data_IF_607774326441
#
_entry.id   IF_607774326441
#
_cell.length_a   1.000
_cell.length_b   1.000
_cell.length_c   1.000
_cell.angle_alpha   90.00
_cell.angle_beta   90.00
_cell.angle_gamma   90.00
#
_symmetry.space_group_name_H-M   'P 1'
#
loop_
_entity.id
_entity.type
_entity.pdbx_description
1 polymer ?
#
# COMPACT_ATOMS: atom_id res chain seq x y z
N UNK A 1 7.29 -6.70 18.00
CA UNK A 1 8.54 -5.60 17.75
C UNK A 1 9.04 -5.38 19.38
N UNK A 2 10.64 -5.96 18.99
CA UNK A 2 11.60 -6.09 20.33
C UNK A 2 11.90 -4.95 20.65
N UNK A 3 11.73 -4.33 22.11
CA UNK A 3 11.94 -2.86 23.04
C UNK A 3 13.06 -3.09 22.84
N UNK A 4 14.48 -3.73 22.37
CA UNK A 4 15.46 -3.11 21.82
C UNK A 4 16.14 -2.87 20.45
N UNK A 5 15.45 -2.85 19.97
CA UNK A 5 15.46 -2.14 18.56
C UNK A 5 14.25 -1.09 18.10
N UNK A 6 13.20 -0.97 18.69
CA UNK A 6 12.46 0.44 18.50
C UNK A 6 12.24 0.83 19.89
N UNK A 7 11.41 1.90 19.83
CA UNK A 7 10.58 2.72 20.82
C UNK A 7 9.45 2.70 20.16
N UNK A 8 8.24 2.78 21.36
CA UNK A 8 7.23 2.86 20.76
C UNK A 8 6.20 4.25 21.42
N UNK A 9 5.78 5.52 20.52
CA UNK A 9 5.23 6.42 20.38
C UNK A 9 3.85 6.34 19.95
N UNK A 10 2.78 6.98 20.85
CA UNK A 10 1.58 6.88 20.53
C UNK A 10 1.49 5.29 19.56
N UNK A 11 1.21 4.55 20.45
CA UNK A 11 1.14 2.68 19.26
C UNK A 11 2.21 2.51 18.42
N UNK A 12 2.43 3.68 17.68
CA UNK A 12 3.74 3.26 16.42
C UNK A 12 5.20 2.67 17.02
N UNK A 13 5.60 1.85 16.66
CA UNK A 13 6.63 0.96 16.51
C UNK A 13 7.87 2.26 15.98
N UNK A 14 8.64 3.16 16.48
CA UNK A 14 9.70 3.61 15.39
C UNK A 14 11.05 3.07 16.09
N UNK A 15 11.81 2.55 14.95
CA UNK A 15 13.37 2.45 15.11
C UNK A 15 14.46 3.47 16.34
N UNK A 16 14.91 2.69 16.76
CA UNK A 16 15.97 3.59 18.09
C UNK A 16 16.88 4.36 16.59
N UNK A 17 16.88 5.51 16.97
CA UNK A 17 18.29 6.75 16.68
C UNK A 17 17.56 6.58 14.79
N UNK A 18 16.84 6.84 14.55
CA UNK A 18 15.59 7.26 13.15
C UNK A 18 15.10 8.22 13.90
N UNK A 19 15.23 9.20 13.12
CA UNK A 19 14.31 10.62 13.40
C UNK A 19 13.46 10.74 12.06
N UNK A 20 12.19 10.81 12.44
CA UNK A 20 11.16 10.91 10.83
C UNK A 20 11.69 12.09 10.42
N UNK A 21 11.72 11.52 8.71
CA UNK A 21 11.72 12.69 7.80
C UNK A 21 10.32 13.04 7.58
N UNK A 22 10.33 14.33 7.43
CA UNK A 22 8.84 14.68 7.46
C UNK A 22 8.66 15.61 5.95
N UNK A 23 10.14 15.64 5.41
CA UNK A 23 9.66 16.24 4.30
C UNK A 23 8.60 16.15 2.91
N UNK A 24 8.30 14.65 2.76
CA UNK A 24 7.78 14.11 2.13
C UNK A 24 6.06 13.70 2.55
N UNK A 25 6.28 13.56 3.98
CA UNK A 25 4.96 13.54 4.72
C UNK A 25 4.22 14.86 4.22
N UNK A 26 4.74 16.10 4.15
CA UNK A 26 4.57 17.48 4.52
C UNK A 26 3.69 17.44 2.96
N UNK A 27 4.44 16.90 2.38
CA UNK A 27 3.93 17.14 0.78
C UNK A 27 2.20 16.02 0.86
N UNK A 28 2.64 15.25 0.93
CA UNK A 28 1.40 14.25 0.65
C UNK A 28 0.45 14.72 1.38
N UNK A 29 0.43 14.85 3.05
CA UNK A 29 -0.64 15.54 3.53
C UNK A 29 -1.39 16.44 2.59
N UNK A 30 -0.57 17.53 2.68
CA UNK A 30 -1.02 18.49 1.50
C UNK A 30 -2.02 18.32 0.37
N UNK A 31 -1.51 17.16 -0.32
CA UNK A 31 -2.32 16.49 -1.24
C UNK A 31 -3.40 16.21 -0.61
N UNK A 32 -3.31 15.27 0.20
CA UNK A 32 -4.68 14.77 0.67
C UNK A 32 -5.49 15.35 1.08
N UNK A 33 -5.20 16.26 2.28
CA UNK A 33 -6.17 18.10 2.23
C UNK A 33 -6.74 18.50 0.90
N UNK A 34 -6.48 18.82 -0.02
CA UNK A 34 -6.55 19.34 -1.01
C UNK A 34 -7.47 18.79 -1.60
N UNK A 35 -7.79 17.18 -1.71
CA UNK A 35 -8.20 16.08 -2.37
C UNK A 35 -9.38 15.81 -1.41
N UNK A 36 -9.73 16.20 -0.37
CA UNK A 36 -10.20 16.04 0.79
C UNK A 36 -10.38 14.29 0.67
N UNK A 37 -9.36 13.96 1.11
CA UNK A 37 -8.56 12.39 1.61
C UNK A 37 -8.65 12.05 2.67
N UNK A 38 -8.37 13.14 3.76
CA UNK A 38 -7.90 13.57 5.55
C UNK A 38 -9.26 12.88 5.98
N UNK A 39 -9.50 11.61 6.40
CA UNK A 39 -10.44 10.92 6.87
C UNK A 39 -10.39 11.22 8.20
N UNK A 40 -11.22 11.18 9.05
CA UNK A 40 -11.58 11.19 10.78
C UNK A 40 -11.45 10.06 11.36
N UNK A 41 -10.94 9.54 12.29
CA UNK A 41 -10.99 8.06 12.70
C UNK A 41 -12.44 7.05 12.89
N UNK A 42 -13.70 8.16 12.83
CA UNK A 42 -15.01 7.80 12.31
C UNK A 42 -14.97 7.68 11.04
N UNK A 43 -14.37 7.73 10.05
CA UNK A 43 -14.67 7.54 8.58
C UNK A 43 -13.34 6.57 8.64
N UNK A 44 -12.18 5.97 9.45
CA UNK A 44 -11.32 4.92 8.89
C UNK A 44 -11.85 3.75 9.29
N UNK A 45 -12.15 3.82 10.64
CA UNK A 45 -12.96 2.41 11.24
C UNK A 45 -13.79 2.34 9.87
N UNK A 46 -15.02 2.88 9.14
CA UNK A 46 -15.54 2.41 8.83
C UNK A 46 -14.90 1.78 6.79
N UNK A 47 -13.75 1.98 6.88
CA UNK A 47 -13.37 2.11 5.65
C UNK A 47 -13.41 0.23 5.21
N UNK A 48 -13.14 -0.37 4.00
CA UNK A 48 -13.67 0.67 2.79
C UNK A 48 -14.99 0.87 2.54
N UNK A 49 -16.05 0.82 3.47
CA UNK A 49 -17.16 1.42 3.48
C UNK A 49 -17.44 2.30 3.70
N UNK A 50 -18.18 3.26 2.61
CA UNK A 50 -17.75 5.20 2.41
C UNK A 50 -19.15 5.81 1.69
N UNK A 51 -19.94 6.75 2.62
CA UNK A 51 -21.04 7.06 2.11
C UNK A 51 -21.43 7.16 0.20
N UNK A 52 -22.41 6.74 -0.17
CA UNK A 52 -22.80 6.97 -1.64
C UNK A 52 -22.56 8.60 -2.42
N UNK A 53 -22.95 9.74 -1.51
CA UNK A 53 -23.06 10.63 -2.16
C UNK A 53 -21.32 11.53 -1.96
N UNK A 54 -20.13 10.52 -1.30
CA UNK A 54 -18.39 10.96 -0.92
C UNK A 54 -18.17 11.13 -2.12
N UNK A 55 -17.15 11.67 -2.37
CA UNK A 55 -16.14 12.27 -3.83
C UNK A 55 -15.80 10.88 -4.15
N UNK A 56 -14.72 10.39 -2.96
CA UNK A 56 -14.19 9.26 -3.56
C UNK A 56 -15.01 7.92 -3.51
N UNK A 57 -16.31 7.67 -3.39
CA UNK A 57 -16.95 6.37 -3.33
C UNK A 57 -16.50 6.01 -4.26
N UNK A 58 -16.52 6.15 -5.49
CA UNK A 58 -16.28 5.04 -6.64
C UNK A 58 -14.88 4.43 -6.87
N UNK A 59 -13.71 5.02 -5.78
CA UNK A 59 -12.09 4.90 -5.70
C UNK A 59 -11.99 3.99 -4.52
N UNK A 60 -13.12 4.03 -3.74
CA UNK A 60 -13.18 3.16 -2.16
C UNK A 60 -14.22 2.08 -2.86
N UNK A 61 -15.01 2.13 -3.61
CA UNK A 61 -15.68 1.00 -4.16
C UNK A 61 -14.85 -0.10 -4.65
N UNK A 62 -14.18 0.45 -5.48
CA UNK A 62 -12.48 -0.72 -5.97
C UNK A 62 -11.77 -0.96 -5.02
N UNK A 63 -11.49 -0.11 -4.48
CA UNK A 63 -10.38 -0.49 -2.76
C UNK A 63 -11.39 -1.56 -2.11
N UNK A 64 -12.71 -2.01 -2.09
CA UNK A 64 -13.46 -2.33 -1.66
C UNK A 64 -13.03 -4.09 -2.02
N UNK A 65 -13.54 -3.79 -3.74
CA UNK A 65 -13.46 -5.08 -4.46
C UNK A 65 -12.18 -5.60 -4.37
N UNK A 66 -11.47 -4.70 -4.81
CA UNK A 66 -9.84 -5.64 -4.31
C UNK A 66 -9.41 -5.86 -3.18
N UNK A 67 -9.69 -5.46 -1.95
CA UNK A 67 -9.75 -6.18 -0.60
C UNK A 67 -10.13 -7.28 -0.17
N UNK A 68 -11.97 -7.19 -0.87
CA UNK A 68 -12.78 -8.64 -0.35
C UNK A 68 -12.28 -9.63 -1.56
N UNK A 69 -11.50 -9.17 -2.40
CA UNK A 69 -10.79 -10.22 -3.46
C UNK A 69 -9.73 -11.30 -2.80
N UNK A 70 -8.49 -9.96 -2.02
CA UNK A 70 -7.57 -10.34 -1.43
C UNK A 70 -7.55 -11.34 -0.35
N UNK A 71 -8.63 -10.83 0.31
CA UNK A 71 -9.03 -11.85 1.87
C UNK A 71 -9.17 -13.15 1.64
N UNK A 72 -10.35 -13.66 0.23
CA UNK A 72 -11.20 -14.44 -0.06
C UNK A 72 -9.83 -15.29 -0.56
N UNK A 73 -8.65 -15.01 -0.80
CA UNK A 73 -7.65 -15.28 -1.29
C UNK A 73 -6.76 -16.12 -0.21
N UNK A 74 -6.26 -15.15 0.26
CA UNK A 74 -5.61 -15.51 1.78
C UNK A 74 -6.35 -16.16 2.60
N UNK A 75 -7.62 -16.32 2.92
CA UNK A 75 -8.30 -17.18 3.46
C UNK A 75 -8.41 -18.55 3.01
N UNK A 76 -8.01 -18.79 1.75
CA UNK A 76 -8.03 -20.16 0.98
C UNK A 76 -6.56 -21.12 1.67
N UNK A 77 -5.75 -20.14 2.17
CA UNK A 77 -4.30 -20.79 2.21
C UNK A 77 -4.63 -21.60 3.44
N UNK A 78 -5.31 -21.29 4.28
CA UNK A 78 -6.35 -21.78 5.86
C UNK A 78 -5.02 -22.35 6.27
N UNK A 79 -3.98 -21.73 6.86
CA UNK A 79 -2.77 -21.52 7.57
C UNK A 79 -2.09 -20.21 8.15
N UNK A 80 -1.38 -20.60 9.17
CA UNK A 80 -1.01 -19.38 10.01
C UNK A 80 -0.13 -18.57 8.97
N UNK A 81 -0.27 -17.06 8.82
CA UNK A 81 -0.14 -15.91 7.84
C UNK A 81 0.88 -14.70 8.81
N UNK A 82 2.29 -14.51 8.47
CA UNK A 82 2.86 -13.13 8.34
C UNK A 82 2.73 -12.59 7.64
N UNK A 83 1.99 -10.70 7.78
CA UNK A 83 1.61 -10.12 6.22
C UNK A 83 2.29 -8.80 6.79
N UNK A 84 3.11 -8.57 5.95
CA UNK A 84 3.78 -6.61 5.79
C UNK A 84 2.93 -6.32 4.69
N UNK A 85 2.34 -5.12 5.17
CA UNK A 85 1.50 -3.87 4.27
C UNK A 85 2.44 -3.55 4.25
N UNK A 86 3.24 -2.32 2.93
CA UNK A 86 3.86 -1.49 2.67
C UNK A 86 3.39 -0.09 2.23
N UNK A 87 3.43 1.00 2.98
CA UNK A 87 2.67 1.59 2.55
C UNK A 87 1.85 1.77 3.27
N UNK A 88 1.29 1.51 4.40
CA UNK A 88 -0.14 1.17 4.83
C UNK A 88 -1.16 2.57 4.94
N UNK A 89 -0.57 3.47 4.71
CA UNK A 89 -1.20 4.61 5.33
C UNK A 89 -1.77 4.56 6.86
N UNK A 90 -3.09 4.94 6.73
CA UNK A 90 -4.22 5.15 7.81
C UNK A 90 -3.98 3.44 8.39
N UNK A 91 -3.86 2.65 7.97
CA UNK A 91 -4.09 1.44 8.31
C UNK A 91 -5.37 0.01 8.35
N UNK A 92 -6.06 1.09 7.61
CA UNK A 92 -7.36 0.23 7.10
C UNK A 92 -7.64 -0.58 6.52
N UNK A 93 -6.95 -1.32 5.59
CA UNK A 93 -6.45 -2.66 5.08
C UNK A 93 -5.42 -3.68 6.01
N UNK A 94 -4.48 -3.10 6.47
CA UNK A 94 -3.93 -3.90 8.06
C UNK A 94 -5.16 -4.29 8.86
N UNK A 95 -5.84 -3.58 9.40
CA UNK A 95 -7.02 -3.64 10.32
C UNK A 95 -7.52 -5.18 9.15
N UNK A 96 -8.21 -4.80 8.23
CA UNK A 96 -9.04 -5.87 7.41
C UNK A 96 -8.62 -7.19 7.47
N UNK A 97 -6.77 -7.09 7.18
CA UNK A 97 -5.95 -8.19 7.06
C UNK A 97 -5.75 -8.79 8.48
N UNK A 98 -5.78 -8.46 9.54
CA UNK A 98 -6.02 -8.98 11.04
C UNK A 98 -7.27 -9.34 11.43
N UNK A 99 -8.32 -8.89 10.62
CA UNK A 99 -9.68 -10.17 10.90
C UNK A 99 -9.09 -11.41 10.29
N UNK A 100 -8.21 -11.65 9.59
CA UNK A 100 -8.37 -12.64 9.16
C UNK A 100 -7.81 -14.31 10.19
N UNK A 101 -8.81 -14.92 10.62
CA UNK A 101 -8.12 -15.69 11.48
C UNK A 101 -6.38 -16.57 11.17
N UNK A 102 -5.86 -16.62 12.43
CA UNK A 102 -4.25 -17.22 12.12
C UNK A 102 -3.43 -15.94 11.71
N UNK A 103 -3.74 -14.98 11.23
CA UNK A 103 -2.35 -13.69 10.82
C UNK A 103 -1.99 -13.12 12.18
N UNK A 104 -0.74 -12.59 11.75
CA UNK A 104 -0.12 -11.95 12.29
C UNK A 104 0.35 -10.37 11.19
N UNK A 105 -0.02 -9.29 11.79
CA UNK A 105 -0.14 -8.47 10.36
C UNK A 105 0.99 -6.67 10.95
N UNK A 106 1.86 -6.45 10.50
CA UNK A 106 2.53 -4.95 10.27
C UNK A 106 1.60 -4.35 9.24
N UNK A 107 1.82 -3.11 9.52
CA UNK A 107 1.82 -1.77 8.74
C UNK A 107 2.88 -1.35 8.70
N UNK A 108 3.58 -1.22 7.63
CA UNK A 108 4.90 -0.17 7.49
C UNK A 108 4.37 0.86 6.66
N UNK A 109 4.92 1.92 7.48
CA UNK A 109 4.54 3.14 6.50
C UNK A 109 5.90 4.34 6.81
N UNK A 110 6.55 5.02 6.08
CA UNK A 110 6.74 6.56 6.22
C UNK A 110 6.14 7.63 6.54
N UNK A 111 4.52 7.76 7.26
CA UNK A 111 3.98 8.71 7.14
C UNK A 111 3.37 8.66 8.19
N UNK A 112 4.25 9.20 9.53
CA UNK A 112 4.13 9.21 10.84
C UNK A 112 2.69 9.38 11.43
N UNK A 113 2.40 10.71 10.99
CA UNK A 113 0.95 10.91 11.33
C UNK A 113 -0.46 9.74 10.90
N UNK A 114 -0.67 9.52 9.79
CA UNK A 114 -1.07 8.46 9.26
C UNK A 114 -1.43 7.11 10.42
N UNK A 115 0.10 6.29 10.68
CA UNK A 115 0.35 5.80 11.85
C UNK A 115 0.34 6.02 12.96
N UNK A 116 -0.19 6.95 13.72
CA UNK A 116 -0.77 7.42 14.79
C UNK A 116 -1.95 7.31 14.95
N UNK A 117 -2.63 7.86 13.72
CA UNK A 117 -4.33 7.87 13.76
C UNK A 117 -4.42 6.03 13.41
N UNK A 118 -3.90 5.32 12.31
CA UNK A 118 -3.95 4.24 12.76
C UNK A 118 -3.97 2.98 14.04
N UNK A 119 -2.68 3.83 14.69
CA UNK A 119 -2.45 2.23 15.76
C UNK A 119 -3.56 3.23 16.74
N UNK A 120 -4.34 4.52 17.32
CA UNK A 120 -4.58 4.89 17.67
C UNK A 120 -6.37 4.46 17.49
N UNK A 121 -7.07 4.05 16.34
CA UNK A 121 -7.81 3.52 15.77
C UNK A 121 -8.30 2.05 16.13
N UNK A 122 -7.08 1.33 15.56
CA UNK A 122 -7.01 -0.08 15.29
C UNK A 122 -5.61 -0.77 16.35
N UNK A 123 -7.12 -1.16 17.29
CA UNK A 123 -5.77 -2.05 18.36
C UNK A 123 -6.37 -2.78 18.25
N UNK A 124 -6.01 -4.40 17.54
CA UNK A 124 -5.75 -5.85 18.11
C UNK A 124 -4.45 -6.32 18.17
N UNK A 125 -4.23 -7.29 18.66
CA UNK A 125 -3.32 -7.92 19.51
C UNK A 125 -2.11 -8.80 18.36
N UNK A 126 -2.76 -9.26 17.47
CA UNK A 126 -2.07 -9.77 15.83
C UNK A 126 -1.60 -8.30 14.96
N UNK A 127 -1.63 -6.89 15.46
CA UNK A 127 -1.91 -5.81 14.53
C UNK A 127 -0.85 -5.07 15.06
N UNK A 128 0.66 -4.68 14.69
CA UNK A 128 1.58 -3.40 14.86
C UNK A 128 1.56 -2.66 13.37
N UNK A 129 1.51 -1.40 14.27
CA UNK A 129 2.22 -0.10 13.10
C UNK A 129 3.47 -0.17 13.59
N UNK A 130 4.72 0.35 12.33
CA UNK A 130 5.66 0.36 12.66
C UNK A 130 5.67 1.61 11.20
N UNK A 131 6.77 2.64 11.56
CA UNK A 131 7.50 3.83 11.33
C UNK A 131 8.57 2.98 10.49
N UNK A 132 8.79 3.31 9.25
CA UNK A 132 9.89 3.69 8.67
C UNK A 132 9.65 3.25 6.93
N UNK A 133 11.42 3.05 6.70
CA UNK A 133 11.43 3.00 4.99
C UNK A 133 12.12 1.41 4.65
N UNK A 134 11.41 0.65 4.38
CA UNK A 134 12.18 -0.72 3.94
C UNK A 134 13.18 -0.67 3.58
N UNK A 135 13.53 0.30 2.46
CA UNK A 135 15.22 0.34 2.08
C UNK A 135 16.26 0.90 3.63
N UNK A 136 15.83 0.62 4.93
CA UNK A 136 16.61 1.25 5.76
C UNK A 136 16.26 -0.47 6.44
N UNK A 137 16.88 -1.45 5.95
CA UNK A 137 16.71 -2.74 6.50
C UNK A 137 16.05 -2.90 8.24
N UNK A 138 14.73 -2.02 8.24
CA UNK A 138 14.24 -1.57 9.49
C UNK A 138 13.75 -2.99 9.99
N UNK A 139 13.55 -3.80 9.21
CA UNK A 139 12.35 -4.83 9.62
C UNK A 139 13.46 -6.40 10.18
N UNK A 140 14.85 -6.07 10.46
CA UNK A 140 15.65 -6.51 10.77
C UNK A 140 15.48 -8.08 10.48
N UNK A 141 15.70 -8.56 9.21
CA UNK A 141 15.50 -10.06 8.34
C UNK A 141 14.29 -10.69 8.77
N UNK A 142 13.40 -10.47 9.47
CA UNK A 142 11.68 -10.88 9.66
C UNK A 142 11.59 -11.18 8.04
N UNK A 143 10.96 -12.86 8.44
CA UNK A 143 10.55 -12.93 7.03
C UNK A 143 9.03 -13.19 7.43
N UNK A 144 7.87 -12.79 6.10
CA UNK A 144 6.72 -12.64 5.80
C UNK A 144 5.94 -13.38 5.23
N UNK A 145 5.08 -14.00 5.10
CA UNK A 145 4.49 -15.23 3.90
C UNK A 145 4.04 -14.38 3.13
N UNK A 146 3.59 -12.96 3.39
CA UNK A 146 2.67 -12.13 2.53
C UNK A 146 3.14 -11.56 2.18
N UNK A 147 3.61 -10.31 1.61
CA UNK A 147 3.94 -8.72 1.31
C UNK A 147 2.99 -8.04 0.28
N UNK A 148 2.26 -7.12 1.09
CA UNK A 148 1.49 -6.32 -0.34
C UNK A 148 2.06 -5.05 -0.16
N UNK A 149 1.66 -4.70 -1.62
CA UNK A 149 1.19 -3.23 -1.85
C UNK A 149 0.27 -2.87 -2.08
N UNK A 150 -0.48 -1.70 -1.44
CA UNK A 150 -1.94 -1.48 -1.60
C UNK A 150 -2.25 0.07 -2.33
N UNK A 151 -1.82 0.37 -3.66
CA UNK A 151 -1.85 1.79 -3.60
C UNK A 151 -0.67 2.30 -3.37
N UNK A 152 0.21 1.89 -3.00
CA UNK A 152 1.47 2.68 -2.46
C UNK A 152 2.82 2.34 -3.03
N UNK A 153 2.91 0.96 -4.28
CA UNK A 153 4.34 1.04 -5.40
C UNK A 153 4.57 2.12 -5.80
N UNK A 154 3.89 3.19 -6.44
CA UNK A 154 3.95 3.95 -7.08
C UNK A 154 4.72 5.45 -6.68
N UNK A 155 5.00 5.28 -5.08
CA UNK A 155 5.90 6.30 -4.69
C UNK A 155 7.25 5.67 -4.50
N UNK A 156 7.67 4.56 -5.15
CA UNK A 156 8.90 4.33 -5.28
C UNK A 156 9.72 4.30 -6.07
N UNK A 157 10.94 4.70 -6.31
CA UNK A 157 11.22 5.31 -7.50
C UNK A 157 11.67 4.24 -8.38
N UNK A 158 12.45 3.15 -7.85
CA UNK A 158 12.86 1.77 -8.72
C UNK A 158 11.64 0.84 -7.88
N UNK A 159 11.12 0.39 -8.66
CA UNK A 159 9.69 -0.81 -8.54
C UNK A 159 10.93 -2.50 -8.78
N UNK A 160 11.63 -2.09 -9.14
CA UNK A 160 12.58 -2.99 -8.88
C UNK A 160 13.08 -3.83 -7.47
N UNK A 161 13.67 -2.45 -7.82
CA UNK A 161 14.95 -2.25 -5.98
C UNK A 161 13.55 -2.69 -4.74
N UNK A 162 12.28 -2.60 -4.87
CA UNK A 162 11.60 -2.25 -3.64
C UNK A 162 10.91 -3.78 -3.75
N UNK A 163 11.15 -4.44 -4.98
CA UNK A 163 10.36 -5.83 -4.93
C UNK A 163 11.48 -6.52 -4.83
N UNK A 164 12.57 -6.37 -4.96
CA UNK A 164 14.19 -7.47 -4.68
C UNK A 164 14.20 -7.40 -2.89
N UNK A 165 13.80 -6.32 -2.46
CA UNK A 165 14.29 -5.93 -0.90
C UNK A 165 12.59 -6.67 -0.22
N UNK A 166 11.23 -6.79 -1.21
CA UNK A 166 10.68 -7.78 -0.09
C UNK A 166 10.58 -8.93 -0.29
N UNK A 167 11.12 -9.28 -1.56
CA UNK A 167 11.60 -10.66 -2.10
C UNK A 167 12.94 -11.50 -0.34
N UNK A 168 13.81 -10.27 -0.50
CA UNK A 168 14.48 -10.21 1.06
C UNK A 168 14.06 -10.80 2.31
N UNK A 169 12.61 -10.32 2.96
CA UNK A 169 11.71 -10.15 3.54
C UNK A 169 10.75 -11.35 3.42
N UNK A 170 10.42 -12.15 2.28
CA UNK A 170 9.76 -13.17 2.26
C UNK A 170 10.24 -14.28 2.76
N UNK A 171 9.24 -15.51 2.92
CA UNK A 171 9.35 -17.10 3.17
C UNK A 171 9.59 -17.44 1.85
N UNK A 172 10.26 -18.57 1.74
CA UNK A 172 10.75 -19.37 0.51
C UNK A 172 9.41 -19.55 -0.13
N UNK A 173 8.07 -19.88 0.22
CA UNK A 173 6.97 -19.98 -0.58
C UNK A 173 5.76 -19.05 -0.01
N UNK A 174 6.69 -17.43 0.26
CA UNK A 174 5.51 -16.47 0.43
C UNK A 174 5.40 -15.91 -0.85
N UNK A 175 4.21 -14.93 -1.04
CA UNK A 175 3.99 -13.74 -1.89
C UNK A 175 3.95 -12.65 -1.94
N UNK A 176 4.34 -11.78 -2.89
CA UNK A 176 4.15 -10.14 -2.97
C UNK A 176 2.91 -9.99 -3.78
N UNK A 177 1.81 -9.30 -3.12
CA UNK A 177 0.83 -8.77 -3.71
C UNK A 177 0.70 -7.27 -4.30
N UNK A 178 0.71 -7.11 -5.64
CA UNK A 178 0.47 -5.29 -6.07
C UNK A 178 -0.99 -4.84 -6.40
N UNK A 179 -1.53 -4.75 -5.28
CA UNK A 179 -2.88 -3.93 -5.88
C UNK A 179 -3.10 -2.48 -5.32
N UNK A 180 -4.09 -2.24 -6.28
CA UNK A 180 -4.89 -0.42 -6.19
C UNK A 180 -3.80 0.75 -6.56
N UNK A 181 -2.88 -0.38 -7.39
CA UNK A 181 -1.95 0.74 -8.28
C UNK A 181 -1.91 0.62 -9.66
N UNK A 182 -1.84 2.08 -10.25
CA UNK A 182 -1.16 1.78 -11.76
C UNK A 182 0.17 1.32 -12.26
N UNK A 183 -0.33 0.16 -13.08
CA UNK A 183 0.65 0.05 -14.17
C UNK A 183 0.42 0.18 -15.48
N UNK A 184 1.60 0.96 -16.32
CA UNK A 184 1.35 1.60 -17.69
C UNK A 184 1.68 0.62 -18.77
N UNK A 185 1.33 0.45 -19.25
CA UNK A 185 1.57 -0.16 -21.35
C UNK A 185 2.43 1.19 -21.20
N UNK A 186 3.74 1.32 -22.26
CA UNK A 186 4.78 1.75 -22.81
C UNK A 186 3.90 3.20 -24.01
N UNK A 187 3.63 3.36 -24.30
CA UNK A 187 2.55 3.85 -25.04
C UNK A 187 1.94 5.05 -23.92
N UNK A 188 1.76 4.27 -22.82
CA UNK A 188 0.27 5.41 -22.08
C UNK A 188 1.35 5.76 -21.07
N UNK A 189 2.32 5.68 -20.92
CA UNK A 189 3.09 6.41 -19.22
C UNK A 189 3.83 8.01 -19.41
N UNK A 190 4.30 8.09 -20.84
CA UNK A 190 4.64 9.64 -20.91
C UNK A 190 3.06 10.47 -20.39
N UNK A 191 2.47 10.25 -21.45
CA UNK A 191 1.01 10.74 -21.12
C UNK A 191 0.82 10.57 -19.69
N UNK A 192 0.50 10.06 -19.00
CA UNK A 192 0.24 9.48 -17.67
C UNK A 192 1.63 10.45 -16.79
N UNK A 193 2.86 10.76 -17.05
CA UNK A 193 3.81 11.48 -16.43
C UNK A 193 2.97 12.97 -16.72
N UNK A 194 2.92 12.96 -17.62
CA UNK A 194 2.65 14.83 -18.11
C UNK A 194 1.25 15.58 -17.20
N UNK A 195 -0.01 14.59 -17.09
CA UNK A 195 -0.93 14.45 -16.67
C UNK A 195 -0.87 14.64 -15.34
N UNK A 196 0.31 13.94 -14.66
CA UNK A 196 0.55 13.97 -13.08
C UNK A 196 1.41 15.37 -12.58
N UNK A 197 2.12 15.95 -13.81
CA UNK A 197 3.16 17.20 -13.74
C UNK A 197 1.69 18.44 -13.47
N UNK A 198 0.83 18.07 -14.34
CA UNK A 198 -0.14 19.52 -14.44
C UNK A 198 -1.08 19.36 -13.31
N UNK A 199 -1.24 17.97 -13.32
CA UNK A 199 -2.36 17.83 -11.89
C UNK A 199 -1.82 18.47 -10.94
N UNK A 200 -0.46 17.96 -10.11
CA UNK A 200 0.03 18.82 -9.06
C UNK A 200 0.68 20.37 -9.28
N UNK A 201 0.94 20.81 -10.14
CA UNK A 201 0.93 21.71 -10.86
C UNK A 201 0.03 22.63 -10.56
N UNK A 202 -1.33 22.81 -11.40
CA UNK A 202 -2.49 23.29 -11.21
C UNK A 202 -3.26 22.88 -9.48
N UNK A 203 -2.82 22.08 -8.57
CA UNK A 203 -3.19 22.11 -7.13
C UNK A 203 -2.10 22.92 -6.38
N UNK A 204 -1.22 23.35 -7.15
CA UNK A 204 -0.15 24.28 -6.36
C UNK A 204 0.80 23.77 -5.43
N UNK A 205 1.12 22.23 -6.07
CA UNK A 205 2.41 21.54 -4.86
C UNK A 205 2.75 20.81 -6.23
N UNK A 206 3.48 21.78 -7.14
CA UNK A 206 4.11 20.93 -8.17
C UNK A 206 5.58 19.62 -7.44
N UNK A 207 6.26 20.02 -6.31
CA UNK A 207 6.82 19.57 -5.95
C UNK A 207 6.59 18.17 -5.68
N UNK A 208 5.58 17.57 -5.70
CA UNK A 208 4.83 16.37 -5.40
C UNK A 208 4.87 15.10 -6.26
N UNK A 209 4.66 15.95 -7.75
CA UNK A 209 5.15 15.61 -8.92
C UNK A 209 6.67 14.70 -8.67
N UNK A 210 7.77 14.81 -8.06
CA UNK A 210 9.33 13.85 -8.25
C UNK A 210 9.03 13.08 -7.09
N UNK A 211 7.63 12.90 -6.74
CA UNK A 211 7.37 11.77 -5.39
C UNK A 211 6.45 10.81 -5.90
N UNK A 212 6.41 10.77 -7.42
CA UNK A 212 4.90 9.95 -7.62
C UNK A 212 5.34 9.32 -9.08
N UNK A 213 5.65 7.86 -9.34
CA UNK A 213 6.65 7.58 -9.94
C UNK A 213 5.22 6.68 -10.91
N UNK A 214 5.50 6.68 -12.28
CA UNK A 214 4.59 5.45 -13.09
C UNK A 214 5.56 4.35 -13.82
N UNK A 215 5.14 3.46 -13.33
CA UNK A 215 5.55 1.87 -13.58
C UNK A 215 5.15 1.37 -14.61
N UNK A 216 5.97 0.79 -15.33
CA UNK A 216 5.42 0.15 -16.49
C UNK A 216 4.92 -1.49 -15.79
N UNK A 217 4.15 -1.97 -16.67
CA UNK A 217 3.46 -3.13 -16.10
C UNK A 217 4.75 -4.75 -16.73
N UNK A 218 5.08 -3.94 -17.96
CA UNK A 218 6.61 -4.92 -18.48
C UNK A 218 7.58 -5.60 -17.61
N UNK A 219 8.00 -4.28 -16.95
CA UNK A 219 8.98 -4.55 -15.95
C UNK A 219 8.73 -5.20 -14.78
N UNK A 220 7.37 -5.78 -14.43
CA UNK A 220 7.51 -6.31 -13.58
C UNK A 220 7.59 -8.13 -14.05
N UNK A 221 7.22 -8.60 -15.32
CA UNK A 221 7.65 -9.46 -16.09
C UNK A 221 8.91 -10.04 -16.40
N UNK A 222 9.94 -9.10 -15.30
CA UNK A 222 11.48 -9.99 -15.28
C UNK A 222 11.48 -10.75 -13.55
N UNK A 223 10.31 -10.38 -13.39
CA UNK A 223 10.26 -11.59 -11.80
C UNK A 223 8.99 -12.36 -12.00
N UNK A 224 8.92 -13.65 -11.72
CA UNK A 224 8.13 -14.59 -10.96
C UNK A 224 7.06 -14.30 -11.04
N UNK A 225 6.19 -13.21 -12.40
CA UNK A 225 4.89 -12.68 -11.53
C UNK A 225 3.96 -13.32 -12.83
N UNK A 226 2.92 -13.19 -11.44
CA UNK A 226 1.37 -13.93 -12.50
C UNK A 226 0.65 -12.48 -11.73
N UNK A 227 -0.38 -12.27 -13.07
CA UNK A 227 -1.58 -11.30 -13.36
C UNK A 227 -2.76 -12.02 -12.53
N UNK A 228 -2.78 -11.71 -11.36
CA UNK A 228 -4.10 -12.52 -10.73
C UNK A 228 -5.29 -12.11 -11.63
N UNK A 229 -5.76 -10.77 -11.75
CA UNK A 229 -6.32 -10.10 -12.49
C UNK A 229 -6.31 -8.78 -13.12
N UNK A 230 -6.85 -9.10 -14.69
CA UNK A 230 -5.90 -7.68 -15.80
C UNK A 230 -6.90 -6.63 -15.36
N UNK A 231 -6.14 -5.55 -15.81
CA UNK A 231 -6.46 -4.39 -15.94
C UNK A 231 -7.54 -4.41 -16.74
N UNK A 232 -8.75 -3.96 -16.45
CA UNK A 232 -9.97 -3.64 -17.57
C UNK A 232 -9.74 -2.48 -18.46
N UNK A 233 -10.00 -2.91 -19.78
CA UNK A 233 -9.64 -1.63 -20.68
C UNK A 233 -10.65 -0.25 -20.74
N UNK A 234 -10.46 1.02 -20.68
CA UNK A 234 -11.24 1.88 -20.61
C UNK A 234 -12.79 1.54 -21.11
N UNK A 235 -12.32 0.98 -22.21
CA UNK A 235 -13.88 1.18 -22.61
C UNK A 235 -14.93 -0.10 -22.29
N UNK A 236 -14.63 -0.82 -21.65
CA UNK A 236 -15.24 -2.19 -20.70
C UNK A 236 -15.43 -1.36 -19.31
N UNK A 237 -14.90 -0.39 -19.41
CA UNK A 237 -15.06 0.11 -17.68
C UNK A 237 -16.89 0.97 -18.04
N UNK A 238 -17.16 1.49 -18.76
CA UNK A 238 -18.59 1.59 -18.99
C UNK A 238 -19.64 1.28 -19.08
N UNK A 239 -19.21 -0.53 -18.91
CA UNK A 239 -20.45 -1.10 -19.17
C UNK A 239 -20.11 -2.41 -18.12
N UNK A 240 -19.08 -2.40 -17.51
CA UNK A 240 -18.62 -3.71 -16.24
C UNK A 240 -17.83 -2.96 -15.21
N UNK A 241 -18.72 -3.19 -14.07
CA UNK A 241 -17.74 -2.19 -12.52
C UNK A 241 -17.23 -3.40 -12.32
N UNK A 242 -15.76 -3.41 -13.26
CA UNK A 242 -14.40 -4.11 -13.03
C UNK A 242 -13.26 -3.78 -12.50
N UNK A 243 -12.77 -3.86 -11.51
CA UNK A 243 -11.27 -2.87 -11.32
C UNK A 243 -10.23 -2.36 -12.33
N UNK A 244 -9.99 -1.24 -11.97
CA UNK A 244 -8.92 -0.46 -13.12
C UNK A 244 -7.60 -1.02 -12.84
N UNK A 245 -7.16 -1.49 -11.62
CA UNK A 245 -5.98 -2.18 -11.54
C UNK A 245 -5.57 -3.62 -11.35
N UNK A 246 -4.53 -3.80 -12.30
CA UNK A 246 -3.95 -5.65 -12.23
C UNK A 246 -3.88 -5.69 -10.97
N UNK A 247 -4.51 -6.60 -10.51
CA UNK A 247 -3.44 -7.75 -9.27
C UNK A 247 -2.77 -8.42 -9.83
N UNK A 248 -1.19 -8.31 -9.62
CA UNK A 248 -0.01 -9.10 -9.44
C UNK A 248 0.45 -9.93 -8.04
N UNK A 249 0.96 -11.10 -8.70
CA UNK A 249 1.23 -11.85 -7.38
C UNK A 249 3.02 -12.21 -7.63
N UNK A 250 3.78 -12.27 -7.46
CA UNK A 250 5.56 -12.60 -7.27
C UNK A 250 5.64 -12.94 -6.44
N UNK A 251 6.41 -14.04 -6.63
CA UNK A 251 7.11 -15.04 -5.97
C UNK A 251 8.46 -15.31 -6.09
N UNK A 252 9.82 -15.81 -5.48
CA UNK A 252 10.93 -16.53 -5.83
C UNK A 252 10.41 -17.06 -7.21
N UNK A 253 11.89 -16.99 -7.93
CA UNK A 253 12.04 -18.15 -8.77
C UNK A 253 12.47 -19.14 -7.91
N UNK A 254 11.39 -20.51 -9.02
CA UNK A 254 12.13 -21.82 -8.54
C UNK A 254 13.48 -21.79 -9.10
#
# INVERSE_FOLDING_TARGET
MSGEYFSQQNGVYIPKGILPDTSFEKLYLLVRQKEQRVYSNAEIVNLPEIATHHKQHYEWSVRKDSCKSLIRYLKKKNQFLRILEIGCGNGWLSHKLAEIPRTEVIGLDINLTELQQAANVFTKSNLQFVYGDIRKNILQNRQFDIVIFAGSIQYFSSPTEIIHLALENLTARGEIHIIDSFLYDAKEVEAAKQNCREYYREMGIPDMANYYFHHLLNDMYQFNCTVKQQRTSFFKKLFLKRNAFPWLCIRHAL
#
